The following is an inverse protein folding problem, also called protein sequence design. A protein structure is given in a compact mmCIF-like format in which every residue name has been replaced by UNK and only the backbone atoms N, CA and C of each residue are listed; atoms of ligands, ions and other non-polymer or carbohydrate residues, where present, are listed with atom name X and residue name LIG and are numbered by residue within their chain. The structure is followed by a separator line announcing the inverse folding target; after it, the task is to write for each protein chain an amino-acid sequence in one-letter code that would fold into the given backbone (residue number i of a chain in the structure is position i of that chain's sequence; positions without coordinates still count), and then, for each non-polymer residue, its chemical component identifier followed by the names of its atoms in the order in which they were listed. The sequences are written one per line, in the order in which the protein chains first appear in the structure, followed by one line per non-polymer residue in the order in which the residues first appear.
data_IF_118882394490
#
_entry.id   IF_118882394490
#
_cell.length_a   1.000
_cell.length_b   1.000
_cell.length_c   1.000
_cell.angle_alpha   90.00
_cell.angle_beta   90.00
_cell.angle_gamma   90.00
#
_symmetry.space_group_name_H-M   'P 1'
#
loop_
_entity.id
_entity.type
_entity.pdbx_description
1 polymer ?
#
# COMPACT_ATOMS: atom_id res chain seq x y z
N UNK A 1 35.60 -22.29 -21.92
CA UNK A 1 34.14 -23.11 -21.11
C UNK A 1 34.91 -24.79 -21.20
N UNK A 2 34.79 -25.95 -20.41
CA UNK A 2 35.16 -26.86 -20.51
C UNK A 2 33.31 -27.63 -21.05
N UNK A 3 33.50 -28.98 -21.48
CA UNK A 3 32.09 -29.55 -21.99
C UNK A 3 32.93 -31.27 -21.57
N UNK A 4 32.10 -31.76 -20.64
CA UNK A 4 32.10 -33.25 -20.31
C UNK A 4 31.41 -34.17 -21.22
N UNK A 5 31.31 -35.30 -21.72
CA UNK A 5 30.61 -36.34 -22.00
C UNK A 5 30.84 -37.37 -20.99
N UNK A 6 29.74 -37.52 -20.56
CA UNK A 6 30.03 -39.10 -20.10
C UNK A 6 30.10 -39.74 -20.62
N UNK A 7 31.33 -40.45 -19.92
CA UNK A 7 31.62 -42.35 -20.79
C UNK A 7 33.19 -41.97 -21.38
N UNK A 8 33.62 -40.07 -21.86
CA UNK A 8 34.73 -40.08 -22.84
C UNK A 8 35.32 -39.27 -22.25
N UNK A 9 36.72 -39.61 -22.07
CA UNK A 9 37.76 -39.30 -21.88
C UNK A 9 39.05 -38.17 -22.36
N UNK A 10 37.63 -37.67 -23.29
CA UNK A 10 38.21 -36.59 -23.97
C UNK A 10 37.29 -35.57 -23.61
N UNK A 11 38.11 -34.08 -23.09
CA UNK A 11 37.41 -33.15 -22.99
C UNK A 11 37.73 -31.89 -23.99
N UNK A 12 36.25 -32.10 -24.15
CA UNK A 12 36.32 -30.46 -25.34
C UNK A 12 36.49 -29.20 -24.40
N UNK A 13 37.53 -28.02 -24.96
CA UNK A 13 37.69 -26.95 -24.30
C UNK A 13 37.46 -25.77 -25.38
N UNK A 14 36.71 -24.67 -25.23
CA UNK A 14 36.40 -23.81 -26.00
C UNK A 14 37.14 -22.60 -25.13
N UNK A 15 38.41 -21.85 -25.97
CA UNK A 15 38.39 -21.67 -27.53
C UNK A 15 39.60 -22.60 -28.03
N UNK A 16 40.12 -22.98 -26.76
CA UNK A 16 41.37 -23.73 -26.45
C UNK A 16 41.71 -24.52 -25.06
N UNK A 17 42.45 -25.66 -24.99
CA UNK A 17 42.64 -26.40 -23.38
C UNK A 17 43.64 -25.21 -22.32
N UNK A 18 44.56 -24.70 -22.96
CA UNK A 18 44.78 -23.00 -22.24
C UNK A 18 43.69 -22.09 -22.00
N UNK A 19 43.69 -21.10 -22.81
CA UNK A 19 42.25 -20.51 -22.50
C UNK A 19 41.68 -21.01 -21.71
N UNK A 20 40.73 -21.85 -22.14
CA UNK A 20 39.96 -22.52 -21.03
C UNK A 20 40.25 -22.96 -19.33
N UNK A 21 41.44 -23.45 -19.69
CA UNK A 21 42.36 -23.63 -18.21
C UNK A 21 43.05 -22.09 -17.19
N UNK A 22 43.52 -21.42 -18.34
CA UNK A 22 43.36 -19.92 -17.51
C UNK A 22 42.53 -19.16 -17.30
N UNK A 23 41.20 -19.02 -18.07
CA UNK A 23 39.67 -18.65 -17.94
C UNK A 23 39.27 -18.97 -16.57
N UNK A 24 39.42 -20.56 -16.02
CA UNK A 24 39.41 -21.56 -14.83
C UNK A 24 40.25 -20.78 -13.68
N UNK A 25 41.34 -20.37 -13.69
CA UNK A 25 42.32 -20.56 -12.93
C UNK A 25 42.25 -18.96 -12.41
N UNK A 26 41.72 -18.10 -13.48
CA UNK A 26 41.26 -16.53 -13.30
C UNK A 26 40.23 -16.32 -12.74
N UNK A 27 39.27 -17.41 -12.62
CA UNK A 27 37.53 -17.32 -11.98
C UNK A 27 38.16 -17.87 -11.01
N UNK A 28 38.90 -19.01 -10.43
CA UNK A 28 39.14 -19.47 -8.79
C UNK A 28 39.72 -18.06 -8.27
N UNK A 29 40.67 -17.71 -9.21
CA UNK A 29 41.54 -16.55 -8.34
C UNK A 29 40.98 -15.17 -7.90
N UNK A 30 39.71 -15.36 -9.13
CA UNK A 30 39.06 -14.04 -8.71
C UNK A 30 37.30 -14.45 -7.43
N UNK A 31 37.42 -15.66 -7.24
CA UNK A 31 36.33 -16.06 -6.21
C UNK A 31 36.44 -15.64 -4.48
N UNK A 32 38.14 -15.25 -4.07
CA UNK A 32 37.93 -14.40 -2.98
C UNK A 32 37.43 -13.07 -2.92
N UNK A 33 37.90 -12.29 -3.76
CA UNK A 33 37.89 -10.78 -4.06
C UNK A 33 36.13 -10.42 -4.13
N UNK A 34 35.85 -10.72 -5.91
CA UNK A 34 34.36 -10.34 -6.39
C UNK A 34 33.03 -11.62 -6.29
N UNK A 35 33.27 -12.63 -6.13
CA UNK A 35 32.39 -12.98 -6.49
C UNK A 35 31.34 -13.30 -5.07
N UNK A 36 31.33 -13.07 -3.93
CA UNK A 36 30.42 -13.07 -2.19
C UNK A 36 30.11 -11.39 -2.71
N UNK A 37 30.70 -10.62 -3.10
CA UNK A 37 30.26 -9.52 -3.45
C UNK A 37 29.02 -9.01 -4.21
N UNK A 38 29.61 -10.01 -5.53
CA UNK A 38 28.56 -10.26 -6.61
C UNK A 38 27.06 -10.53 -6.28
N UNK A 39 27.53 -12.07 -5.79
CA UNK A 39 26.44 -13.18 -4.80
C UNK A 39 25.47 -11.66 -3.80
N UNK A 40 26.60 -11.26 -2.96
CA UNK A 40 25.08 -9.96 -2.19
C UNK A 40 24.53 -9.32 -2.55
N UNK A 41 25.04 -8.45 -4.06
CA UNK A 41 24.28 -7.65 -4.26
C UNK A 41 23.27 -7.98 -5.27
N UNK A 42 23.31 -9.30 -5.68
CA UNK A 42 22.31 -10.33 -6.69
C UNK A 42 21.07 -10.45 -5.52
N UNK A 43 21.47 -11.11 -4.51
CA UNK A 43 20.83 -11.47 -2.97
C UNK A 43 19.70 -10.06 -2.60
N UNK A 44 20.93 -8.89 -2.39
CA UNK A 44 20.06 -7.40 -2.14
C UNK A 44 18.82 -7.34 -2.81
N UNK A 45 19.43 -7.21 -4.44
CA UNK A 45 18.09 -7.10 -5.14
C UNK A 45 17.08 -8.00 -5.72
N UNK A 46 17.23 -8.99 -5.36
CA UNK A 46 16.28 -9.73 -5.01
C UNK A 46 15.46 -9.98 -3.85
N UNK A 47 16.02 -9.27 -2.43
CA UNK A 47 15.33 -8.68 -1.69
C UNK A 47 15.03 -7.50 -2.03
N UNK A 48 14.95 -7.08 -2.22
CA UNK A 48 14.72 -5.49 -2.76
C UNK A 48 13.25 -5.56 -3.29
N UNK A 49 13.74 -6.48 -4.55
CA UNK A 49 11.85 -6.93 -5.19
C UNK A 49 11.09 -7.72 -4.51
N UNK A 50 11.25 -8.89 -3.50
CA UNK A 50 10.48 -9.18 -3.11
C UNK A 50 9.44 -8.46 -1.54
N UNK A 51 10.77 -7.63 -1.11
CA UNK A 51 9.86 -6.38 -0.23
C UNK A 51 8.96 -5.51 -0.76
N UNK A 52 9.46 -5.22 -2.43
CA UNK A 52 8.35 -4.44 -2.84
C UNK A 52 6.90 -4.77 -3.29
N UNK A 53 7.12 -6.68 -4.02
CA UNK A 53 6.06 -7.15 -3.97
C UNK A 53 5.22 -7.03 -2.58
N UNK A 54 5.78 -7.43 -1.61
CA UNK A 54 4.65 -7.94 -0.02
C UNK A 54 4.03 -6.52 0.24
N UNK A 55 5.08 -5.68 -0.29
CA UNK A 55 4.21 -3.72 0.00
C UNK A 55 3.78 -3.94 -0.64
N UNK A 56 3.30 -4.16 -1.78
CA UNK A 56 1.80 -3.75 -2.73
C UNK A 56 1.03 -4.97 -2.29
N UNK A 57 1.27 -6.42 -1.96
CA UNK A 57 0.02 -7.01 -1.48
C UNK A 57 -0.21 -6.52 0.01
N UNK A 58 0.08 -5.84 0.82
CA UNK A 58 -0.23 -5.23 1.91
C UNK A 58 -1.21 -3.86 1.42
N UNK A 59 -0.89 -3.58 0.83
CA UNK A 59 -1.78 -2.67 0.23
C UNK A 59 -3.34 -2.82 -0.27
N UNK A 60 -3.02 -4.01 -1.00
CA UNK A 60 -3.70 -4.14 -1.98
C UNK A 60 -5.05 -5.16 -0.65
N UNK A 61 -4.16 -6.05 -0.16
CA UNK A 61 -5.07 -6.40 1.54
C UNK A 61 -5.90 -4.95 2.65
N UNK A 62 -5.06 -4.25 2.76
CA UNK A 62 -5.79 -3.29 3.27
C UNK A 62 -7.27 -2.72 2.64
N UNK A 63 -7.21 -2.80 0.98
CA UNK A 63 -7.80 -1.99 0.80
C UNK A 63 -8.85 -2.45 0.07
N UNK A 64 -8.81 -4.48 -0.13
CA UNK A 64 -9.94 -4.97 0.07
C UNK A 64 -10.37 -5.43 1.28
N UNK A 65 -9.68 -5.51 2.67
CA UNK A 65 -10.79 -5.63 3.82
C UNK A 65 -11.24 -4.15 4.25
N UNK A 66 -11.16 -2.89 3.81
CA UNK A 66 -11.66 -2.02 3.55
C UNK A 66 -13.21 -1.70 2.80
N UNK A 67 -13.16 -2.33 1.50
CA UNK A 67 -14.00 -2.40 0.49
C UNK A 67 -15.26 -3.64 1.07
N UNK A 68 -14.41 -4.39 1.55
CA UNK A 68 -15.32 -5.85 2.52
C UNK A 68 -16.43 -5.26 3.40
N UNK A 69 -15.83 -4.59 4.91
CA UNK A 69 -16.39 -3.67 5.37
C UNK A 69 -17.38 -3.21 4.99
N UNK A 70 -17.29 -2.21 4.17
CA UNK A 70 -18.15 -1.32 3.58
C UNK A 70 -18.94 -1.52 2.88
N UNK A 71 -18.98 -3.16 1.83
CA UNK A 71 -19.92 -3.73 1.55
C UNK A 71 -20.85 -4.71 2.54
N UNK A 72 -20.16 -5.18 3.49
CA UNK A 72 -20.52 -5.44 4.91
C UNK A 72 -22.04 -4.57 5.58
N UNK A 73 -21.39 -3.31 5.47
CA UNK A 73 -22.15 -2.69 6.34
C UNK A 73 -23.51 -2.07 5.49
N UNK A 74 -22.98 -1.80 4.26
CA UNK A 74 -24.18 -1.52 2.58
C UNK A 74 -25.31 -2.75 3.29
N UNK A 75 -24.83 -3.96 3.07
CA UNK A 75 -25.66 -5.13 2.97
C UNK A 75 -26.75 -5.01 4.03
N UNK A 76 -25.99 -4.63 5.28
CA UNK A 76 -27.08 -4.54 7.01
C UNK A 76 -28.06 -3.60 6.71
N UNK A 77 -27.41 -2.37 6.39
CA UNK A 77 -28.14 -0.91 5.87
C UNK A 77 -29.49 -1.23 5.05
N UNK A 78 -29.02 -2.25 4.02
CA UNK A 78 -30.15 -2.93 3.37
C UNK A 78 -31.46 -3.95 3.97
N UNK A 79 -30.97 -4.36 4.79
CA UNK A 79 -31.61 -5.31 5.70
C UNK A 79 -31.06 -7.16 4.89
N UNK A 80 -30.41 -7.06 3.76
CA UNK A 80 -29.85 -8.12 2.69
C UNK A 80 -29.04 -9.03 3.82
N UNK A 81 -28.35 -8.73 4.83
CA UNK A 81 -28.13 -9.50 5.52
C UNK A 81 -28.12 -9.12 6.76
N UNK A 82 -28.38 -10.42 7.68
CA UNK A 82 -28.68 -10.25 8.89
C UNK A 82 -27.18 -10.32 10.13
N UNK A 83 -27.50 -9.62 11.01
CA UNK A 83 -26.18 -10.01 12.08
C UNK A 83 -26.15 -10.97 12.56
N UNK A 84 -26.84 -12.33 12.54
CA UNK A 84 -26.33 -13.15 12.85
C UNK A 84 -25.34 -13.91 12.28
N UNK A 85 -25.47 -13.66 10.55
CA UNK A 85 -24.82 -13.93 9.35
C UNK A 85 -23.21 -13.43 9.48
N UNK A 86 -22.46 -12.89 10.52
CA UNK A 86 -21.49 -11.90 10.61
C UNK A 86 -20.67 -12.47 11.70
N UNK A 87 -19.59 -13.17 11.15
CA UNK A 87 -18.29 -13.16 12.06
C UNK A 87 -17.80 -12.20 13.05
N UNK A 88 -17.22 -12.86 14.22
CA UNK A 88 -16.80 -12.16 14.95
C UNK A 88 -16.03 -10.93 14.56
N UNK A 89 -14.81 -11.01 13.88
CA UNK A 89 -13.89 -10.39 12.75
C UNK A 89 -14.75 -9.21 12.34
N UNK A 90 -15.78 -9.70 11.95
CA UNK A 90 -16.69 -8.37 10.72
C UNK A 90 -17.18 -7.90 11.83
N UNK A 91 -18.11 -8.20 13.29
CA UNK A 91 -18.51 -7.26 13.91
C UNK A 91 -17.82 -6.52 14.58
N UNK A 92 -16.60 -6.87 14.90
CA UNK A 92 -15.71 -6.13 15.81
C UNK A 92 -15.17 -4.80 14.64
N UNK A 93 -15.06 -4.93 13.65
CA UNK A 93 -14.35 -4.09 12.45
C UNK A 93 -15.38 -3.25 11.89
N UNK A 94 -17.07 -3.29 12.16
CA UNK A 94 -17.95 -3.02 11.41
C UNK A 94 -18.01 -1.72 12.94
N UNK A 95 -18.14 -2.30 13.93
CA UNK A 95 -17.69 -1.41 15.28
C UNK A 95 -17.30 -0.42 15.71
N UNK A 96 -15.74 -0.95 15.13
CA UNK A 96 -14.64 0.36 14.68
C UNK A 96 -15.25 1.55 13.47
N UNK A 97 -16.13 0.57 12.75
CA UNK A 97 -16.66 1.91 11.46
C UNK A 97 -17.69 2.51 12.01
N UNK A 98 -18.55 2.04 12.79
CA UNK A 98 -19.13 3.04 13.20
C UNK A 98 -18.72 3.80 14.37
N UNK A 99 -17.86 3.95 15.13
CA UNK A 99 -16.92 4.68 15.97
C UNK A 99 -16.87 5.90 14.74
N UNK A 100 -15.90 5.52 14.02
CA UNK A 100 -15.28 6.48 13.29
C UNK A 100 -16.29 7.46 12.40
N UNK A 101 -17.59 6.87 11.85
CA UNK A 101 -18.84 7.92 11.21
C UNK A 101 -19.47 8.65 11.74
N UNK A 102 -19.57 8.16 13.54
CA UNK A 102 -20.13 8.85 14.47
C UNK A 102 -19.28 9.73 14.73
N UNK A 103 -17.94 10.09 14.97
CA UNK A 103 -16.82 11.33 15.09
C UNK A 103 -17.12 11.96 13.80
N UNK A 104 -16.94 11.31 12.67
CA UNK A 104 -17.32 12.55 11.54
C UNK A 104 -18.66 12.98 11.56
N UNK A 105 -19.80 12.76 11.94
CA UNK A 105 -20.95 13.45 12.03
C UNK A 105 -20.70 14.22 12.87
N UNK A 106 -20.36 13.72 14.01
CA UNK A 106 -20.69 14.83 14.80
C UNK A 106 -19.31 15.57 14.78
N UNK A 107 -18.77 16.04 14.25
CA UNK A 107 -17.49 16.95 13.66
C UNK A 107 -18.80 17.85 12.41
N UNK A 108 -19.27 17.50 11.84
CA UNK A 108 -19.81 17.76 10.65
C UNK A 108 -21.39 18.33 11.11
N UNK A 109 -21.64 18.21 12.56
CA UNK A 109 -22.46 19.12 13.46
C UNK A 109 -22.56 19.99 13.89
N UNK A 110 -21.34 20.01 14.13
CA UNK A 110 -20.46 21.25 14.65
C UNK A 110 -20.10 22.21 13.69
N UNK A 111 -19.81 22.00 12.91
CA UNK A 111 -19.14 22.88 11.97
C UNK A 111 -20.67 23.74 11.10
N UNK A 112 -21.83 22.90 11.00
CA UNK A 112 -22.93 23.36 10.53
C UNK A 112 -23.57 24.79 11.55
N UNK A 113 -23.55 23.97 12.90
CA UNK A 113 -23.62 25.00 13.72
C UNK A 113 -22.89 26.02 13.94
N UNK A 114 -21.48 26.40 13.54
CA UNK A 114 -20.86 27.20 13.56
C UNK A 114 -20.94 28.09 12.55
N UNK A 115 -21.65 27.79 11.14
CA UNK A 115 -21.31 28.04 10.00
C UNK A 115 -23.41 29.06 9.86
N UNK A 116 -24.04 28.38 10.70
CA UNK A 116 -25.43 28.89 10.91
C UNK A 116 -25.44 30.38 12.02
N UNK A 117 -24.46 30.42 12.96
CA UNK A 117 -23.88 31.31 14.08
C UNK A 117 -23.39 32.52 12.96
N UNK A 118 -22.75 32.28 11.85
CA UNK A 118 -22.06 33.82 11.32
C UNK A 118 -22.93 34.01 10.37
N UNK A 119 -23.75 33.20 9.79
CA UNK A 119 -24.69 33.92 8.57
C UNK A 119 -26.39 34.94 9.37
N UNK A 120 -26.27 34.48 10.97
CA UNK A 120 -27.13 35.01 11.35
C UNK A 120 -26.44 36.60 12.14
N UNK A 121 -25.52 36.59 12.45
CA UNK A 121 -24.77 37.75 12.58
C UNK A 121 -24.16 39.27 11.47
N UNK A 122 -24.60 38.56 10.56
CA UNK A 122 -24.54 39.27 9.43
C UNK A 122 -25.68 40.17 8.74
N UNK A 123 -26.76 39.54 9.05
CA UNK A 123 -28.08 40.10 8.64
C UNK A 123 -28.78 41.75 9.31
N UNK A 124 -28.32 41.61 10.63
CA UNK A 124 -28.78 42.92 11.19
C UNK A 124 -28.08 44.33 11.38
N UNK A 125 -27.85 44.91 9.96
CA UNK A 125 -27.30 46.23 9.64
C UNK A 125 -27.97 46.16 7.96
N UNK A 126 -29.45 46.96 8.43
CA UNK A 126 -30.40 47.31 7.44
C UNK A 126 -31.54 48.15 8.23
N UNK A 127 -31.91 48.81 8.94
CA UNK A 127 -33.07 49.91 8.98
C UNK A 127 -32.88 50.99 9.54
N UNK A 128 -33.12 51.55 9.40
CA UNK A 128 -33.14 53.42 10.20
C UNK A 128 -32.19 54.45 9.65
N UNK A 129 -32.44 54.42 8.59
CA UNK A 129 -32.12 56.67 7.93
C UNK A 129 -33.39 56.82 7.29
N UNK A 130 -33.95 57.56 7.65
CA UNK A 130 -35.38 57.94 7.37
C UNK A 130 -34.84 59.66 7.28
N UNK A 131 -34.71 60.74 5.47
CA UNK A 131 -34.45 61.49 5.58
C UNK A 131 -35.38 62.54 6.59
N UNK A 132 -34.43 63.37 6.94
CA UNK A 132 -35.30 64.58 7.14
C UNK A 132 -34.82 65.84 6.59
N UNK A 133 -35.74 66.32 5.81
CA UNK A 133 -35.94 67.54 4.71
C UNK A 133 -35.57 68.82 5.48
N UNK A 134 -34.73 69.39 5.49
CA UNK A 134 -35.02 71.10 5.72
C UNK A 134 -35.19 72.07 4.69
N UNK A 135 -36.20 73.07 4.58
CA UNK A 135 -37.04 73.97 4.03
C UNK A 135 -36.09 73.96 2.47
#
# INVERSE_FOLDING_TARGET
MFFFTPGDQNIFAWPSLTQATDRVKNYLASFDKQRPIKMVKHEDFLQSVLNAKEGKINQLEKIVEKKELEYNFNQLVEAIKRFDQLEVREIKALINLFAVKRAQLDERAKQLNENVETEIDSNDYNDGKKNGGHL
#
